data_IF_944384334214
#
_entry.id   IF_944384334214
#
_cell.length_a   1.000
_cell.length_b   1.000
_cell.length_c   1.000
_cell.angle_alpha   90.00
_cell.angle_beta   90.00
_cell.angle_gamma   90.00
#
_symmetry.space_group_name_H-M   'P 1'
#
loop_
_entity.id
_entity.type
_entity.pdbx_description
1 polymer ?
#
# COMPACT_ATOMS: atom_id res chain seq x y z
N UNK A 1 -30.73 -24.63 10.16
CA UNK A 1 -29.84 -24.48 9.05
C UNK A 1 -30.33 -23.86 7.76
N UNK A 2 -31.63 -24.33 7.46
CA UNK A 2 -31.74 -23.51 6.22
C UNK A 2 -32.15 -22.08 6.22
N UNK A 3 -32.53 -21.48 6.98
CA UNK A 3 -32.74 -20.07 7.88
C UNK A 3 -31.45 -19.00 7.68
N UNK A 4 -30.21 -19.59 8.38
CA UNK A 4 -28.97 -19.13 7.84
C UNK A 4 -28.54 -18.80 6.28
N UNK A 5 -29.21 -19.76 6.07
CA UNK A 5 -28.58 -19.60 3.95
C UNK A 5 -29.18 -18.73 3.02
N UNK A 6 -30.88 -18.57 3.85
CA UNK A 6 -31.72 -17.46 3.55
C UNK A 6 -31.05 -15.34 3.95
N UNK A 7 -30.22 -16.08 4.54
CA UNK A 7 -30.17 -14.59 5.55
C UNK A 7 -28.82 -13.93 4.41
N UNK A 8 -28.00 -15.05 3.14
CA UNK A 8 -27.43 -14.48 2.26
C UNK A 8 -27.79 -13.33 1.41
N UNK A 9 -27.05 -12.22 1.48
CA UNK A 9 -27.53 -11.05 0.32
C UNK A 9 -27.72 -11.96 -1.19
N UNK A 10 -28.84 -10.84 -1.51
CA UNK A 10 -28.33 -11.97 -3.32
C UNK A 10 -28.83 -10.03 -4.07
N UNK A 11 -28.00 -10.41 -5.00
CA UNK A 11 -26.87 -11.20 -5.56
C UNK A 11 -25.44 -11.03 -4.53
N UNK A 12 -24.85 -11.92 -4.16
CA UNK A 12 -23.61 -12.14 -2.99
C UNK A 12 -22.88 -11.95 -4.31
N UNK A 13 -21.72 -11.44 -4.53
CA UNK A 13 -20.37 -11.52 -5.12
C UNK A 13 -19.26 -10.76 -4.07
N UNK A 14 -18.06 -11.46 -3.48
CA UNK A 14 -17.18 -11.43 -2.55
C UNK A 14 -16.36 -10.56 -3.53
N UNK A 15 -15.28 -9.47 -2.91
CA UNK A 15 -14.41 -9.00 -3.76
C UNK A 15 -12.93 -9.94 -3.19
N UNK A 16 -12.50 -10.18 -4.77
CA UNK A 16 -11.33 -11.03 -4.32
C UNK A 16 -9.92 -10.05 -4.09
N UNK A 17 -8.98 -10.87 -3.71
CA UNK A 17 -7.74 -10.29 -3.57
C UNK A 17 -6.63 -10.11 -5.09
N UNK A 18 -7.28 -10.86 -5.46
CA UNK A 18 -6.39 -10.76 -6.96
C UNK A 18 -7.05 -10.21 -8.09
N UNK A 19 -8.06 -9.00 -7.52
CA UNK A 19 -8.62 -8.36 -8.46
C UNK A 19 -8.21 -6.62 -7.81
N UNK A 20 -7.11 -6.13 -8.26
CA UNK A 20 -6.49 -5.11 -7.70
C UNK A 20 -5.64 -4.31 -9.17
N UNK A 21 -5.64 -3.16 -8.80
CA UNK A 21 -4.57 -2.01 -8.97
C UNK A 21 -4.31 -0.91 -8.56
N UNK A 22 -2.70 -0.83 -8.61
CA UNK A 22 -2.01 0.30 -7.78
C UNK A 22 -1.61 1.26 -8.72
N UNK A 23 -2.21 2.35 -8.41
CA UNK A 23 -1.38 3.11 -9.50
C UNK A 23 -0.54 4.23 -8.76
N UNK A 24 0.49 4.48 -9.53
CA UNK A 24 1.26 5.59 -9.08
C UNK A 24 1.26 7.04 -10.21
N UNK A 25 1.92 7.53 -9.70
CA UNK A 25 1.92 8.60 -10.58
C UNK A 25 2.83 9.13 -11.54
N UNK A 26 2.32 9.13 -13.08
CA UNK A 26 2.99 9.04 -13.91
C UNK A 26 4.41 9.48 -13.91
N UNK A 27 4.47 10.42 -13.18
CA UNK A 27 5.98 11.13 -12.81
C UNK A 27 7.03 10.27 -12.46
N UNK A 28 6.84 8.99 -11.94
CA UNK A 28 7.37 8.01 -11.27
C UNK A 28 7.57 7.60 -11.85
N UNK A 29 6.98 7.01 -13.57
CA UNK A 29 7.75 6.22 -14.36
C UNK A 29 7.27 4.35 -14.17
N UNK A 30 6.76 4.54 -12.78
CA UNK A 30 6.57 3.14 -12.46
C UNK A 30 4.92 2.65 -12.67
N UNK A 31 4.97 1.21 -13.78
CA UNK A 31 4.01 0.52 -14.45
C UNK A 31 3.39 -0.42 -13.41
N UNK A 32 2.00 -0.06 -13.85
CA UNK A 32 0.79 -0.90 -12.86
C UNK A 32 0.99 -2.56 -12.88
N UNK A 33 1.43 -3.08 -13.89
CA UNK A 33 2.06 -4.24 -13.74
C UNK A 33 3.18 -5.15 -13.37
N UNK A 34 4.04 -4.07 -12.84
CA UNK A 34 5.14 -4.51 -12.12
C UNK A 34 4.74 -5.09 -10.78
N UNK A 35 3.74 -4.42 -10.50
CA UNK A 35 3.17 -5.03 -8.90
C UNK A 35 2.66 -6.12 -8.66
N UNK A 36 3.35 -6.72 -7.94
CA UNK A 36 2.95 -8.76 -7.97
C UNK A 36 2.15 -8.35 -6.49
N UNK A 37 1.88 -8.11 -5.59
CA UNK A 37 1.06 -7.62 -4.64
C UNK A 37 1.34 -6.66 -3.84
N UNK A 38 0.28 -6.32 -2.87
CA UNK A 38 0.26 -4.98 -2.13
C UNK A 38 -0.30 -5.12 -0.95
N UNK A 39 -0.42 -4.56 0.20
CA UNK A 39 -1.32 -4.60 1.45
C UNK A 39 -2.55 -3.49 1.38
N UNK A 40 -3.56 -3.38 1.91
CA UNK A 40 -4.87 -2.67 1.94
C UNK A 40 -4.28 -2.02 2.96
N UNK A 41 -4.82 -0.42 3.50
CA UNK A 41 -4.51 -0.13 4.48
C UNK A 41 -4.92 -0.22 5.95
N UNK A 42 -4.31 -0.05 6.81
CA UNK A 42 -4.39 0.09 8.22
C UNK A 42 -4.52 0.61 9.18
N UNK A 43 -5.06 1.13 10.12
CA UNK A 43 -5.64 1.90 10.94
C UNK A 43 -5.61 1.27 12.45
N UNK A 44 -4.85 2.41 13.07
CA UNK A 44 -4.98 2.11 14.85
C UNK A 44 -5.34 3.35 15.41
N UNK A 45 -5.98 2.70 16.10
CA UNK A 45 -6.68 4.50 17.04
C UNK A 45 -6.41 3.70 18.73
N UNK A 46 -5.66 4.95 19.46
CA UNK A 46 -5.50 4.28 20.53
C UNK A 46 -6.29 4.56 21.41
N UNK A 47 -6.09 4.35 22.33
CA UNK A 47 -7.58 4.70 23.49
C UNK A 47 -7.07 4.71 25.19
N UNK A 48 -7.52 5.60 25.61
CA UNK A 48 -7.28 6.67 27.20
C UNK A 48 -8.02 5.76 28.09
N UNK A 49 -7.78 5.18 29.05
CA UNK A 49 -8.29 5.22 30.10
C UNK A 49 -9.10 6.13 31.40
N UNK A 50 -9.99 5.88 31.35
CA UNK A 50 -10.37 7.02 32.45
C UNK A 50 -11.09 6.13 33.54
N UNK A 51 -10.27 6.23 34.86
CA UNK A 51 -10.83 5.88 36.13
C UNK A 51 -11.40 6.65 36.83
N UNK A 52 -12.39 5.54 37.47
CA UNK A 52 -13.52 6.35 38.55
C UNK A 52 -13.43 5.42 39.69
N UNK A 53 -12.99 5.23 40.94
CA UNK A 53 -13.47 4.33 42.26
C UNK A 53 -12.85 2.87 41.70
N UNK A 54 -14.10 1.79 41.03
CA UNK A 54 -13.81 0.47 40.55
C UNK A 54 -14.18 0.47 39.00
N UNK A 55 -14.31 1.77 38.88
CA UNK A 55 -14.76 1.19 37.35
C UNK A 55 -13.67 2.18 36.41
N UNK A 56 -13.77 1.70 35.32
CA UNK A 56 -13.34 2.69 33.96
C UNK A 56 -13.60 2.46 33.03
N UNK A 57 -14.07 3.57 31.94
CA UNK A 57 -14.56 3.45 30.55
C UNK A 57 -12.84 4.05 29.82
N UNK A 58 -12.50 3.68 28.58
CA UNK A 58 -12.19 4.19 27.50
C UNK A 58 -12.75 4.68 26.56
N UNK A 59 -11.73 5.47 25.93
CA UNK A 59 -12.06 6.98 24.85
C UNK A 59 -11.04 6.49 24.04
N UNK A 60 -11.36 7.06 22.54
CA UNK A 60 -10.33 7.34 21.33
C UNK A 60 -9.42 8.17 21.63
N UNK A 61 -7.84 7.93 21.43
CA UNK A 61 -7.18 8.67 21.51
C UNK A 61 -6.41 8.74 20.19
N UNK A 62 -5.32 9.45 19.70
CA UNK A 62 -4.53 9.17 18.86
C UNK A 62 -4.98 8.43 17.68
N UNK A 63 -5.23 8.49 16.27
CA UNK A 63 -4.99 7.65 14.81
C UNK A 63 -3.40 7.51 14.60
N UNK A 64 -3.13 6.33 13.84
CA UNK A 64 -2.62 6.89 12.92
C UNK A 64 -2.91 5.04 12.21
N UNK A 65 -1.84 5.70 10.58
CA UNK A 65 -2.19 4.59 9.72
C UNK A 65 -0.32 3.83 9.56
N UNK A 66 -0.94 2.42 9.17
CA UNK A 66 0.45 1.80 9.18
C UNK A 66 0.98 2.33 8.33
N UNK A 67 2.45 1.42 7.82
CA UNK A 67 2.67 1.47 6.63
C UNK A 67 2.10 0.14 5.17
N UNK A 68 1.94 0.25 4.54
CA UNK A 68 2.08 -0.41 3.64
C UNK A 68 3.10 -1.21 2.65
N UNK A 69 3.27 -2.80 2.47
CA UNK A 69 4.44 -3.10 1.55
C UNK A 69 3.76 -3.68 0.54
N UNK A 70 4.63 -2.94 -0.25
CA UNK A 70 3.98 -3.53 -2.07
C UNK A 70 5.59 -4.11 -2.58
N UNK A 71 4.95 -5.21 -3.62
CA UNK A 71 6.12 -6.30 -3.88
C UNK A 71 5.88 -5.70 -5.48
N UNK A 72 7.26 -5.81 -6.11
CA UNK A 72 7.35 -5.64 -7.19
C UNK A 72 7.62 -6.55 -8.21
N UNK A 73 7.24 -7.30 -9.44
CA UNK A 73 8.69 -7.79 -9.83
C UNK A 73 9.27 -7.02 -10.81
N UNK A 74 10.79 -7.28 -11.20
CA UNK A 74 11.74 -6.44 -12.15
C UNK A 74 11.67 -7.18 -13.38
N UNK A 75 11.11 -6.14 -14.08
CA UNK A 75 11.64 -6.52 -15.23
C UNK A 75 13.13 -5.85 -16.33
N UNK A 76 13.49 -6.94 -17.14
CA UNK A 76 14.50 -6.14 -17.80
C UNK A 76 14.67 -4.23 -18.23
N UNK A 77 13.28 -4.67 -18.56
CA UNK A 77 13.40 -3.15 -19.66
C UNK A 77 11.72 -2.79 -19.72
N UNK A 78 11.03 -1.70 -19.23
CA UNK A 78 11.80 -0.71 -18.87
C UNK A 78 12.13 -1.54 -16.73
N UNK A 79 13.00 -0.70 -16.64
CA UNK A 79 13.59 -1.61 -14.59
C UNK A 79 12.89 -0.65 -13.99
N UNK A 80 12.31 -1.47 -13.28
CA UNK A 80 11.16 -1.38 -11.90
C UNK A 80 12.29 -0.72 -11.05
N UNK A 81 13.46 -1.45 -10.59
CA UNK A 81 14.71 -0.80 -9.98
C UNK A 81 14.97 0.46 -9.95
N UNK A 82 15.36 0.51 -11.21
CA UNK A 82 15.61 2.08 -11.18
C UNK A 82 14.41 3.21 -11.11
N UNK A 83 12.82 2.69 -11.80
CA UNK A 83 12.20 3.46 -11.45
C UNK A 83 12.04 3.86 -9.89
N UNK A 84 11.65 2.79 -8.94
CA UNK A 84 12.00 3.13 -7.60
C UNK A 84 12.94 3.80 -6.74
N UNK A 85 14.28 3.24 -7.67
CA UNK A 85 15.37 4.11 -6.92
C UNK A 85 15.15 5.38 -7.16
N UNK A 86 14.73 6.22 -8.42
CA UNK A 86 14.58 7.26 -8.88
C UNK A 86 13.82 8.11 -7.64
N UNK A 87 12.81 7.16 -7.47
CA UNK A 87 11.64 7.57 -6.75
C UNK A 87 12.60 8.51 -5.66
N UNK A 88 13.08 6.68 -4.42
CA UNK A 88 13.76 7.21 -3.70
C UNK A 88 15.08 8.40 -3.40
N UNK A 89 15.95 8.39 -4.60
CA UNK A 89 16.67 9.75 -4.81
C UNK A 89 16.02 10.85 -4.17
N UNK A 90 14.57 11.24 -4.66
CA UNK A 90 13.59 12.29 -4.29
C UNK A 90 14.21 12.38 -2.57
N UNK A 91 14.44 11.13 -2.04
CA UNK A 91 14.01 11.68 -0.56
C UNK A 91 15.33 11.49 0.01
N UNK A 92 16.68 10.28 -0.74
CA UNK A 92 17.83 10.36 -0.19
C UNK A 92 18.71 9.89 -1.21
N UNK A 93 19.45 11.09 -1.48
CA UNK A 93 20.52 10.20 -2.71
C UNK A 93 21.73 9.35 -1.72
N UNK A 94 21.96 8.44 -2.38
CA UNK A 94 23.29 7.97 -1.86
C UNK A 94 24.92 7.88 -2.02
N UNK A 95 24.87 8.85 -3.03
CA UNK A 95 25.96 9.46 -3.67
C UNK A 95 26.14 10.36 -3.36
N UNK A 96 25.81 11.69 -2.84
CA UNK A 96 25.48 12.93 -2.16
C UNK A 96 25.20 12.98 -0.75
N UNK A 97 24.43 12.38 -0.19
CA UNK A 97 24.29 11.74 1.36
C UNK A 97 22.96 12.89 1.19
N UNK A 98 22.99 13.80 0.11
CA UNK A 98 21.16 14.83 0.51
C UNK A 98 20.15 14.45 0.51
N UNK A 99 19.11 14.63 1.46
CA UNK A 99 17.74 14.77 1.96
C UNK A 99 16.90 15.82 0.89
N UNK A 100 16.34 15.02 -0.03
CA UNK A 100 15.32 16.46 -0.52
C UNK A 100 13.82 16.57 0.30
N UNK A 101 13.26 18.17 -0.48
CA UNK A 101 12.23 18.17 0.62
C UNK A 101 10.72 17.38 0.49
N UNK A 102 9.55 17.32 1.54
CA UNK A 102 8.63 16.46 1.42
C UNK A 102 7.87 16.97 0.70
N UNK A 103 7.71 18.27 -0.35
CA UNK A 103 7.11 18.52 -1.55
C UNK A 103 7.33 17.58 -2.60
N UNK A 104 9.03 17.62 -3.02
CA UNK A 104 9.39 16.77 -3.78
C UNK A 104 9.07 15.22 -4.17
N UNK A 105 9.48 14.74 -2.72
CA UNK A 105 9.20 12.87 -2.75
C UNK A 105 7.49 12.52 -2.17
N UNK A 106 7.07 13.45 -1.35
CA UNK A 106 5.60 13.10 -1.40
C UNK A 106 4.75 13.06 -2.21
N UNK A 107 4.26 11.58 -2.51
CA UNK A 107 3.26 11.67 -3.84
C UNK A 107 1.71 11.10 -3.07
N UNK A 108 1.06 11.18 -4.25
CA UNK A 108 -0.56 10.39 -4.22
C UNK A 108 -0.45 9.11 -5.32
N UNK A 109 -0.94 7.88 -4.34
CA UNK A 109 -0.81 6.58 -5.00
C UNK A 109 -2.53 6.18 -4.54
N UNK A 110 -2.50 5.31 -5.59
CA UNK A 110 -4.33 5.26 -5.46
C UNK A 110 -4.30 3.30 -5.41
N UNK A 111 -4.73 2.98 -4.52
CA UNK A 111 -5.08 1.20 -4.50
C UNK A 111 -6.81 1.33 -5.25
N UNK A 112 -7.17 0.48 -6.17
CA UNK A 112 -8.36 0.20 -6.33
C UNK A 112 -8.67 -1.06 -6.92
N UNK A 113 -9.51 -1.64 -6.37
CA UNK A 113 -10.35 -3.13 -6.23
C UNK A 113 -11.71 -2.73 -7.05
N UNK A 114 -11.07 -4.03 -8.07
CA UNK A 114 -12.28 -4.23 -9.31
C UNK A 114 -13.21 -5.26 -9.07
N UNK A 115 -14.27 -4.82 -9.51
CA UNK A 115 -14.87 -6.72 -9.94
C UNK A 115 -14.70 -7.36 -10.84
N UNK A 116 -15.59 -8.20 -10.88
CA UNK A 116 -15.27 -8.96 -12.28
C UNK A 116 -15.46 -8.66 -13.48
N UNK A 117 -15.73 -7.67 -13.94
CA UNK A 117 -15.89 -7.06 -15.20
C UNK A 117 -15.06 -5.55 -15.50
N UNK A 118 -14.13 -5.64 -14.26
CA UNK A 118 -13.19 -4.20 -14.42
C UNK A 118 -13.31 -3.23 -13.98
N UNK A 119 -14.54 -2.89 -13.44
CA UNK A 119 -15.13 -1.98 -13.35
C UNK A 119 -14.33 -1.76 -11.48
N UNK A 120 -13.73 -0.48 -11.12
CA UNK A 120 -13.28 -0.49 -10.09
C UNK A 120 -14.59 -0.06 -8.56
N UNK A 121 -14.57 -0.80 -7.31
CA UNK A 121 -15.57 -1.07 -6.61
C UNK A 121 -14.82 -0.37 -5.07
N UNK A 122 -13.75 -0.85 -5.30
CA UNK A 122 -13.36 -0.33 -3.84
C UNK A 122 -11.92 0.94 -4.39
N UNK A 123 -12.01 2.03 -3.73
CA UNK A 123 -10.62 2.84 -3.99
C UNK A 123 -10.14 3.73 -3.09
N UNK A 124 -8.81 3.28 -2.56
CA UNK A 124 -7.91 4.39 -1.44
C UNK A 124 -7.55 4.90 -2.25
N UNK A 125 -7.45 6.17 -1.84
CA UNK A 125 -6.16 6.98 -1.90
C UNK A 125 -5.33 7.66 -0.91
N UNK A 126 -4.08 6.93 -1.36
CA UNK A 126 -2.75 7.03 0.00
C UNK A 126 -2.20 8.86 -0.48
N UNK A 127 -2.57 9.40 0.73
CA UNK A 127 -1.74 10.69 1.14
C UNK A 127 -1.08 10.88 1.54
N UNK A 128 0.28 11.54 0.60
CA UNK A 128 1.69 12.04 1.25
C UNK A 128 2.66 10.78 1.41
N UNK A 129 2.56 9.90 0.40
CA UNK A 129 3.27 8.61 0.51
C UNK A 129 4.70 8.51 -0.19
N UNK A 130 5.60 7.76 0.68
CA UNK A 130 6.87 7.90 0.42
C UNK A 130 7.53 6.44 0.87
N UNK A 131 8.90 6.52 0.25
CA UNK A 131 9.54 4.99 0.76
C UNK A 131 10.14 5.19 1.73
N UNK A 132 9.74 4.44 2.58
CA UNK A 132 10.96 4.12 4.04
C UNK A 132 11.62 2.87 3.89
N UNK A 133 11.69 2.12 3.07
CA UNK A 133 12.25 0.73 3.15
C UNK A 133 12.04 0.09 1.36
N UNK A 134 13.03 0.18 0.86
CA UNK A 134 13.29 -0.47 -0.42
C UNK A 134 14.35 -1.36 -0.70
N UNK A 135 14.16 -2.38 -0.67
CA UNK A 135 14.28 -4.03 -0.98
C UNK A 135 14.46 -4.68 -1.85
N UNK A 136 16.05 -5.07 -2.76
CA UNK A 136 15.80 -5.44 -3.65
C UNK A 136 15.78 -6.72 -4.04
N UNK A 137 16.26 -7.53 -2.65
CA UNK A 137 16.02 -9.23 -2.75
C UNK A 137 17.34 -9.78 -2.47
N UNK A 138 17.11 -11.01 -2.36
CA UNK A 138 18.09 -11.69 -3.16
C UNK A 138 18.66 -12.47 -4.41
N UNK A 139 19.78 -12.62 -4.22
CA UNK A 139 20.28 -13.54 -5.88
C UNK A 139 20.96 -15.14 -5.33
N UNK A 140 20.53 -15.50 -6.32
CA UNK A 140 20.78 -16.93 -6.63
C UNK A 140 21.71 -18.08 -7.54
N UNK A 141 22.76 -18.57 -7.69
CA UNK A 141 22.76 -19.27 -9.15
C UNK A 141 21.82 -20.91 -8.91
N UNK A 142 21.48 -21.03 -7.68
CA UNK A 142 20.50 -22.17 -8.25
C UNK A 142 19.14 -21.96 -8.05
N UNK A 143 18.71 -20.58 -7.80
CA UNK A 143 17.09 -20.56 -8.32
C UNK A 143 17.11 -19.78 -9.68
N UNK A 144 15.74 -20.01 -10.44
CA UNK A 144 15.45 -19.01 -11.84
C UNK A 144 14.06 -18.60 -11.38
N UNK A 145 13.89 -18.16 -10.45
CA UNK A 145 12.81 -17.26 -9.99
C UNK A 145 13.40 -16.07 -10.34
N UNK A 146 11.82 -15.55 -10.83
CA UNK A 146 11.47 -14.02 -11.08
C UNK A 146 12.57 -12.93 -10.13
N UNK A 147 13.00 -12.18 -10.18
CA UNK A 147 13.57 -10.93 -9.21
C UNK A 147 12.14 -10.17 -8.96
N UNK A 148 12.38 -9.86 -7.64
CA UNK A 148 11.48 -8.95 -6.80
C UNK A 148 12.01 -8.35 -5.65
N UNK A 149 10.98 -7.05 -5.80
CA UNK A 149 11.10 -5.66 -4.99
C UNK A 149 10.51 -5.92 -4.04
N UNK A 150 10.84 -5.47 -2.65
CA UNK A 150 9.67 -4.83 -1.49
C UNK A 150 9.91 -4.04 -1.14
N UNK A 151 8.91 -3.05 -1.60
CA UNK A 151 8.52 -1.80 -0.89
C UNK A 151 7.59 -1.38 0.02
N UNK A 152 8.35 -0.88 1.68
CA UNK A 152 7.55 -0.17 2.12
C UNK A 152 7.23 1.19 2.54
N UNK A 153 5.78 1.57 1.67
CA UNK A 153 5.18 3.29 1.80
C UNK A 153 4.63 3.26 3.13
N UNK A 154 5.09 4.69 3.66
CA UNK A 154 4.30 5.30 4.66
C UNK A 154 3.95 6.57 4.18
N UNK A 155 2.80 6.68 4.62
CA UNK A 155 1.92 7.83 4.07
C UNK A 155 0.86 8.52 5.24
N UNK A 156 0.80 9.64 4.81
CA UNK A 156 0.02 10.80 5.96
C UNK A 156 -1.28 9.86 6.50
N UNK A 157 -2.09 10.14 5.19
CA UNK A 157 -3.43 9.71 5.24
C UNK A 157 -3.88 8.53 4.24
N UNK A 158 -5.27 7.85 4.05
CA UNK A 158 -5.87 6.85 3.50
C UNK A 158 -7.08 7.76 3.75
N UNK A 159 -7.31 7.54 2.23
CA UNK A 159 -9.16 8.11 2.30
C UNK A 159 -9.38 6.80 1.47
N UNK A 160 -10.69 6.09 1.68
CA UNK A 160 -11.46 5.16 1.01
C UNK A 160 -12.99 6.23 0.39
N UNK A 161 -12.41 5.86 -1.27
CA UNK A 161 -13.88 7.06 -1.51
C UNK A 161 -14.52 6.30 -2.20
N UNK A 162 -15.16 4.54 -2.02
CA UNK A 162 -16.17 4.29 -2.19
C UNK A 162 -15.48 2.84 -2.41
#
# INVERSE_FOLDING_TARGET
>A
MADLLMKMPVPYEPKRQNRFIVRFPSSLGINEWFVESASRPSIKVGSTEIQFLNTSTFVAGRFNWDPITVKFRDPIGPSASQALMEWMRLCAESVTGRMGYAAGYKKNVDLEMLDPTGVVVEKWILEGTFMTDLNFGSLSYSQDAIADISATLRMDRCILVY
#
